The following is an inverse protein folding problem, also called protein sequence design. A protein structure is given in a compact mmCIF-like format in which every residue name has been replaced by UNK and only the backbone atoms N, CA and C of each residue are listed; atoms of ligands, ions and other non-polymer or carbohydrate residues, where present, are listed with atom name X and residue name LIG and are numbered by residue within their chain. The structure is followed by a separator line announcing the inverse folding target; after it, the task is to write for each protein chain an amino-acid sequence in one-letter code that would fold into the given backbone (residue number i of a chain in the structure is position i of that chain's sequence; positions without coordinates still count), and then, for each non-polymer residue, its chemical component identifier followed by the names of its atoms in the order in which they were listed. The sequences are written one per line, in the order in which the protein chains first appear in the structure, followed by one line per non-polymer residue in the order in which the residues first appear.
data_IF_301490894861
#
_entry.id   IF_301490894861
#
_cell.length_a   1.000
_cell.length_b   1.000
_cell.length_c   1.000
_cell.angle_alpha   90.00
_cell.angle_beta   90.00
_cell.angle_gamma   90.00
#
_symmetry.space_group_name_H-M   'P 1'
#
loop_
_entity.id
_entity.type
_entity.pdbx_description
1 polymer ?
#
# COMPACT_ATOMS: atom_id res chain seq x y z
N UNK A 1 -3.92 0.90 -15.86
CA UNK A 1 -2.79 0.85 -14.46
C UNK A 1 -2.32 1.80 -14.87
N UNK A 2 -2.25 2.60 -12.90
CA UNK A 2 -1.47 4.07 -13.36
C UNK A 2 0.09 3.93 -13.85
N UNK A 3 0.51 4.52 -14.44
CA UNK A 3 1.70 4.59 -14.92
C UNK A 3 2.49 4.80 -14.11
N UNK A 4 3.80 4.31 -13.52
CA UNK A 4 4.91 4.60 -12.79
C UNK A 4 6.64 4.60 -13.32
N UNK A 5 7.21 4.48 -12.57
CA UNK A 5 8.97 4.02 -13.17
C UNK A 5 8.97 2.77 -14.05
N UNK A 6 9.54 2.69 -14.79
CA UNK A 6 10.21 1.85 -15.93
C UNK A 6 11.12 1.51 -14.84
N UNK A 7 11.69 -0.29 -15.16
CA UNK A 7 12.21 -1.34 -14.50
C UNK A 7 13.37 -1.01 -14.18
N UNK A 8 14.07 0.18 -15.11
CA UNK A 8 15.62 0.63 -14.93
C UNK A 8 15.48 1.95 -14.30
N UNK A 9 14.65 2.62 -14.28
CA UNK A 9 14.56 3.32 -13.54
C UNK A 9 14.56 3.46 -11.78
N UNK A 10 13.47 2.08 -11.77
CA UNK A 10 13.14 1.50 -10.15
C UNK A 10 14.33 1.09 -9.48
N UNK A 11 15.61 -0.25 -10.97
CA UNK A 11 16.80 -0.04 -10.39
C UNK A 11 17.44 0.86 -9.81
N UNK A 12 17.59 2.13 -10.60
CA UNK A 12 18.02 2.96 -10.45
C UNK A 12 18.23 3.81 -8.80
N UNK A 13 17.02 4.09 -8.84
CA UNK A 13 16.11 4.51 -7.84
C UNK A 13 16.95 3.34 -6.12
N UNK A 14 16.27 2.30 -6.31
CA UNK A 14 16.53 1.36 -5.32
C UNK A 14 18.16 1.23 -4.59
N UNK A 15 19.07 1.29 -5.88
CA UNK A 15 20.19 1.22 -5.79
C UNK A 15 21.04 3.01 -4.78
N UNK A 16 19.97 4.16 -5.42
CA UNK A 16 20.50 5.53 -4.69
C UNK A 16 19.45 4.91 -3.26
N UNK A 17 18.64 4.36 -3.06
CA UNK A 17 18.07 4.13 -2.07
C UNK A 17 19.33 3.34 -0.98
N UNK A 18 19.66 2.31 -1.58
CA UNK A 18 20.68 0.84 -0.57
C UNK A 18 21.46 2.03 0.10
N UNK A 19 22.05 2.89 -0.96
CA UNK A 19 23.20 3.85 -0.39
C UNK A 19 23.08 4.64 0.39
N UNK A 20 21.93 5.62 0.43
CA UNK A 20 21.79 6.72 1.09
C UNK A 20 21.19 6.24 2.33
N UNK A 21 20.15 5.28 2.89
CA UNK A 21 19.48 4.88 3.90
C UNK A 21 20.91 4.47 4.86
N UNK A 22 20.09 4.78 6.23
CA UNK A 22 20.87 4.68 7.28
C UNK A 22 19.63 4.09 8.33
N UNK A 23 19.43 3.20 9.06
CA UNK A 23 19.32 3.11 10.34
C UNK A 23 19.53 3.28 11.80
N UNK A 24 19.20 4.24 12.50
CA UNK A 24 19.70 4.89 14.06
C UNK A 24 18.83 3.51 15.21
N UNK A 25 18.97 3.17 15.84
CA UNK A 25 18.31 2.72 17.25
C UNK A 25 19.18 3.61 17.98
N UNK A 26 17.73 4.50 18.63
CA UNK A 26 18.40 5.66 19.37
C UNK A 26 17.28 5.39 20.70
N UNK A 27 17.79 5.54 21.67
CA UNK A 27 16.73 6.19 22.97
C UNK A 27 15.96 7.18 22.73
N UNK A 28 15.12 7.64 23.14
CA UNK A 28 13.96 9.03 22.51
C UNK A 28 14.25 9.79 23.45
N UNK A 29 15.63 9.95 24.35
CA UNK A 29 15.77 10.93 25.45
C UNK A 29 17.15 11.46 24.81
N UNK A 30 17.35 11.14 23.52
CA UNK A 30 18.60 11.72 22.90
C UNK A 30 17.70 12.12 21.36
N UNK A 31 16.56 12.15 21.30
CA UNK A 31 15.95 12.53 20.10
C UNK A 31 15.46 13.94 20.47
N UNK A 32 15.55 15.10 19.71
CA UNK A 32 14.81 16.69 19.81
C UNK A 32 14.43 16.50 18.88
N UNK A 33 12.78 16.76 18.61
CA UNK A 33 12.03 17.39 17.43
C UNK A 33 12.18 19.17 18.16
N UNK A 34 12.33 19.73 17.24
CA UNK A 34 12.47 21.22 17.12
C UNK A 34 11.65 21.39 15.44
N UNK A 35 10.69 22.49 15.76
CA UNK A 35 9.65 23.21 14.44
C UNK A 35 10.13 24.49 14.77
N UNK A 36 10.32 25.09 13.46
CA UNK A 36 10.82 26.01 12.90
C UNK A 36 9.53 26.67 11.52
N UNK A 37 8.66 27.46 11.81
CA UNK A 37 7.86 27.67 10.29
C UNK A 37 7.47 26.97 10.41
N UNK A 38 7.56 26.66 9.24
CA UNK A 38 6.67 24.84 8.60
C UNK A 38 7.41 23.94 8.41
N UNK A 39 9.00 23.91 8.74
CA UNK A 39 10.06 23.06 9.05
C UNK A 39 10.08 22.21 10.39
N UNK A 40 10.19 21.12 10.14
CA UNK A 40 10.54 19.99 11.19
C UNK A 40 11.18 19.21 11.26
N UNK A 41 12.32 19.25 12.11
CA UNK A 41 13.36 18.40 12.13
C UNK A 41 13.72 17.67 13.61
N UNK A 42 13.99 16.49 12.96
CA UNK A 42 14.70 15.65 14.35
C UNK A 42 15.71 15.31 14.37
N UNK A 43 16.53 15.57 15.64
CA UNK A 43 17.73 15.64 15.87
C UNK A 43 18.14 14.79 16.41
N UNK A 44 19.24 13.36 16.16
CA UNK A 44 19.77 12.42 16.78
C UNK A 44 20.79 12.95 17.86
N UNK A 45 21.12 12.55 19.00
CA UNK A 45 22.38 13.41 19.58
C UNK A 45 22.78 12.26 20.16
N UNK A 46 24.04 11.64 19.77
CA UNK A 46 24.98 10.83 20.31
C UNK A 46 25.59 11.26 21.27
N UNK A 47 25.45 10.83 22.40
CA UNK A 47 26.05 11.31 23.68
C UNK A 47 28.06 10.74 24.04
N UNK A 48 27.84 9.95 23.23
CA UNK A 48 29.43 9.43 23.28
C UNK A 48 30.11 9.80 22.20
N UNK A 49 29.65 10.50 21.26
CA UNK A 49 30.77 10.70 20.39
C UNK A 49 30.49 12.79 19.93
N UNK A 50 29.62 12.84 20.65
CA UNK A 50 28.61 14.24 20.43
C UNK A 50 28.33 15.06 19.28
N UNK A 51 28.06 14.11 18.42
CA UNK A 51 27.74 14.22 17.14
C UNK A 51 26.05 14.55 17.12
N UNK A 52 26.05 14.84 16.51
CA UNK A 52 24.18 15.31 16.13
C UNK A 52 24.02 15.14 14.78
N UNK A 53 22.94 14.51 14.33
CA UNK A 53 22.24 13.93 13.15
C UNK A 53 21.00 14.63 13.25
N UNK A 54 20.41 15.70 12.20
CA UNK A 54 19.86 16.37 12.00
C UNK A 54 19.19 16.07 10.88
N UNK A 55 17.51 15.57 10.83
CA UNK A 55 16.96 14.86 9.71
C UNK A 55 15.47 15.43 9.91
N UNK A 56 15.26 15.77 8.19
CA UNK A 56 14.23 16.59 8.07
C UNK A 56 12.94 15.64 8.32
N UNK A 57 11.78 15.54 8.90
CA UNK A 57 10.74 14.78 8.71
C UNK A 57 9.42 14.51 7.76
N UNK A 58 8.94 13.04 7.35
CA UNK A 58 8.64 13.29 6.55
C UNK A 58 7.43 12.52 7.06
N UNK A 59 6.06 12.71 6.25
CA UNK A 59 4.76 12.22 6.54
C UNK A 59 4.43 11.53 7.00
N UNK A 60 5.31 9.82 6.84
CA UNK A 60 5.11 8.47 7.60
C UNK A 60 5.43 9.26 8.97
N UNK A 61 7.15 9.75 9.20
CA UNK A 61 7.47 9.73 10.30
C UNK A 61 6.94 10.45 11.30
N UNK A 62 6.20 11.35 10.79
CA UNK A 62 5.33 12.59 11.66
C UNK A 62 3.96 11.59 11.78
N UNK A 63 3.74 10.47 11.25
CA UNK A 63 2.06 10.02 11.66
C UNK A 63 2.96 9.15 12.73
N UNK A 64 3.88 8.38 12.67
CA UNK A 64 4.34 6.78 13.32
C UNK A 64 4.76 8.18 14.43
N UNK A 65 5.34 9.53 15.08
CA UNK A 65 5.86 10.02 16.16
C UNK A 65 4.49 10.03 16.73
N UNK A 66 3.47 10.46 16.03
CA UNK A 66 2.04 10.98 16.73
C UNK A 66 1.39 9.91 17.16
N UNK A 67 0.96 8.36 16.35
CA UNK A 67 0.73 7.21 16.57
C UNK A 67 1.66 6.44 17.95
N UNK A 68 3.37 6.59 18.43
CA UNK A 68 3.97 6.32 19.40
C UNK A 68 3.50 6.84 20.41
N UNK A 69 3.43 8.40 20.24
CA UNK A 69 2.66 9.26 21.55
C UNK A 69 1.16 8.80 22.03
N UNK A 70 0.31 8.70 21.08
CA UNK A 70 -0.85 8.64 21.49
C UNK A 70 -1.66 9.72 20.89
N UNK A 71 -1.08 10.52 20.38
CA UNK A 71 -1.62 11.50 19.76
C UNK A 71 -2.44 11.29 18.74
N UNK A 72 -3.71 12.15 18.94
CA UNK A 72 -4.96 12.03 17.71
C UNK A 72 -4.65 12.50 16.52
N UNK A 73 -4.31 12.05 15.43
CA UNK A 73 -4.00 12.76 14.19
C UNK A 73 -4.19 13.90 13.85
N UNK A 74 -5.97 14.09 13.99
CA UNK A 74 -6.58 15.55 13.99
C UNK A 74 -5.76 16.59 14.67
N UNK A 75 -5.49 16.40 15.79
CA UNK A 75 -4.44 17.43 16.71
C UNK A 75 -3.64 17.75 16.77
N UNK A 76 -2.81 16.19 16.49
CA UNK A 76 -1.38 16.46 15.76
C UNK A 76 -1.21 17.54 14.74
N UNK A 77 -2.24 17.33 13.23
CA UNK A 77 -2.29 18.33 12.47
C UNK A 77 -2.59 19.65 12.69
N UNK A 78 -3.05 19.90 13.56
CA UNK A 78 -3.57 21.17 14.21
C UNK A 78 -2.96 21.83 14.88
N UNK A 79 -1.86 21.14 15.92
CA UNK A 79 -0.76 21.74 16.29
C UNK A 79 0.35 21.79 15.44
N UNK A 80 0.57 21.01 14.39
CA UNK A 80 1.89 21.57 13.46
C UNK A 80 1.28 22.37 12.89
N UNK A 81 0.13 22.32 12.21
CA UNK A 81 0.08 23.77 11.54
C UNK A 81 -0.42 25.30 12.22
N UNK A 82 -0.84 25.43 13.06
CA UNK A 82 -0.99 26.60 14.07
C UNK A 82 -0.29 27.11 15.34
N UNK A 83 0.81 25.83 16.03
CA UNK A 83 1.43 26.25 17.36
C UNK A 83 2.31 25.06 17.06
N UNK A 84 3.30 24.99 15.91
CA UNK A 84 4.27 24.07 15.55
C UNK A 84 5.28 24.35 16.82
N UNK A 85 5.33 24.93 17.63
CA UNK A 85 6.53 24.93 18.86
C UNK A 85 5.79 23.79 19.88
N UNK A 86 3.90 24.41 20.16
CA UNK A 86 3.52 23.28 21.13
C UNK A 86 3.69 22.04 20.79
N UNK A 87 3.65 21.20 19.62
CA UNK A 87 4.20 19.98 18.78
C UNK A 87 5.25 19.60 19.29
N UNK A 88 6.33 20.68 19.09
CA UNK A 88 7.85 20.74 19.68
C UNK A 88 8.16 20.08 21.28
N UNK A 89 7.07 21.35 21.73
CA UNK A 89 7.37 20.80 23.23
C UNK A 89 6.83 19.60 24.15
N UNK A 90 5.91 19.50 23.59
CA UNK A 90 4.80 18.20 23.93
C UNK A 90 5.64 16.59 22.97
N UNK A 91 5.83 16.57 22.10
CA UNK A 91 6.73 15.16 21.80
C UNK A 91 8.24 14.98 22.71
N UNK A 92 8.79 16.19 22.48
CA UNK A 92 10.12 16.04 23.39
C UNK A 92 9.58 16.14 25.07
N UNK A 93 8.52 16.86 25.63
CA UNK A 93 8.05 16.15 27.05
C UNK A 93 7.90 14.85 26.95
N UNK A 94 7.31 13.96 26.02
CA UNK A 94 7.40 12.68 26.20
C UNK A 94 7.83 11.88 26.09
N UNK A 95 8.66 11.96 25.03
CA UNK A 95 10.11 11.21 24.59
C UNK A 95 11.08 11.10 25.81
N UNK A 96 10.90 11.89 26.74
CA UNK A 96 11.91 12.15 28.27
C UNK A 96 10.94 11.42 29.21
N UNK A 97 9.42 11.60 29.34
CA UNK A 97 8.91 10.98 30.40
C UNK A 97 8.66 9.32 30.18
N UNK A 98 8.79 8.96 29.19
CA UNK A 98 8.31 7.43 28.60
C UNK A 98 9.88 6.76 27.81
N UNK A 99 10.43 6.76 28.26
CA UNK A 99 11.85 7.09 27.33
C UNK A 99 11.97 5.55 26.84
N UNK A 100 12.04 5.32 25.48
CA UNK A 100 11.94 4.09 24.33
C UNK A 100 13.15 3.96 23.81
N UNK A 101 13.62 2.42 23.25
CA UNK A 101 14.41 2.54 22.25
C UNK A 101 13.57 2.38 21.26
N UNK A 102 14.10 3.72 19.98
CA UNK A 102 13.35 3.27 18.36
C UNK A 102 14.43 3.10 17.49
N UNK A 103 13.58 2.73 16.31
CA UNK A 103 14.50 2.47 15.47
C UNK A 103 14.38 3.85 14.27
N UNK A 104 15.31 4.60 13.59
CA UNK A 104 14.59 5.68 13.29
C UNK A 104 15.41 5.40 11.90
N UNK A 105 14.87 5.30 10.86
CA UNK A 105 15.16 4.95 9.04
C UNK A 105 14.91 6.15 8.60
N UNK A 106 16.15 6.59 7.94
CA UNK A 106 16.70 7.99 7.12
C UNK A 106 17.06 7.58 5.61
N UNK A 107 16.65 8.71 4.80
CA UNK A 107 17.09 8.24 3.59
C UNK A 107 17.82 9.76 3.26
N UNK A 108 18.94 9.45 2.91
CA UNK A 108 19.88 11.32 2.87
C UNK A 108 19.34 11.79 4.36
N UNK A 109 19.01 12.49 3.97
CA UNK A 109 18.60 13.75 5.14
C UNK A 109 17.44 13.80 5.69
N UNK A 110 16.66 13.31 5.38
CA UNK A 110 15.42 12.72 5.58
C UNK A 110 14.53 11.39 6.40
N UNK A 111 14.33 11.62 7.34
CA UNK A 111 13.60 10.98 8.49
C UNK A 111 12.33 10.39 7.98
N UNK A 112 12.36 8.65 7.58
CA UNK A 112 11.43 8.44 6.89
C UNK A 112 10.37 7.82 7.38
N UNK A 113 10.83 7.17 8.98
CA UNK A 113 10.29 6.09 9.75
C UNK A 113 10.78 6.53 11.44
N UNK A 114 9.39 6.27 12.14
CA UNK A 114 10.05 5.87 13.58
C UNK A 114 9.22 4.64 13.84
N UNK A 115 9.82 3.57 14.31
CA UNK A 115 9.57 2.02 14.50
C UNK A 115 10.38 1.92 15.66
N UNK A 116 9.45 0.67 15.91
CA UNK A 116 10.07 -0.16 17.37
C UNK A 116 11.63 -0.51 16.81
N UNK A 117 12.45 -0.67 17.77
CA UNK A 117 13.50 -1.50 18.12
C UNK A 117 13.75 -2.93 17.80
N UNK A 118 12.72 -3.13 18.06
CA UNK A 118 12.16 -4.86 17.12
C UNK A 118 12.21 -4.94 15.98
N UNK A 119 11.70 -4.32 15.05
CA UNK A 119 11.56 -3.94 13.43
C UNK A 119 12.40 -4.98 12.67
N UNK A 120 11.80 -5.78 12.30
CA UNK A 120 12.33 -6.53 10.98
C UNK A 120 12.41 -6.09 9.51
N UNK A 121 13.83 -5.45 9.40
CA UNK A 121 14.21 -4.83 7.81
C UNK A 121 13.67 -6.01 7.04
N UNK A 122 13.23 -5.81 5.72
CA UNK A 122 13.14 -6.20 4.74
C UNK A 122 13.42 -4.83 4.03
N UNK A 123 14.25 -4.93 3.07
CA UNK A 123 14.34 -3.50 2.31
C UNK A 123 13.78 -3.91 1.13
N UNK A 124 13.54 -2.83 -0.15
CA UNK A 124 13.02 -2.83 -1.79
C UNK A 124 14.12 -3.73 -1.96
N UNK A 125 15.36 -3.32 -2.07
CA UNK A 125 16.40 -4.00 -2.66
C UNK A 125 16.58 -5.56 -2.94
N UNK A 126 16.40 -5.83 -1.99
CA UNK A 126 16.45 -7.27 -1.18
C UNK A 126 15.69 -8.06 -1.90
N UNK A 127 14.29 -7.23 -1.97
CA UNK A 127 12.87 -7.40 -2.14
C UNK A 127 13.08 -7.87 -3.79
N UNK A 128 13.44 -6.95 -4.42
CA UNK A 128 13.52 -6.90 -5.77
C UNK A 128 15.02 -7.60 -6.38
N UNK A 129 15.93 -7.65 -5.59
CA UNK A 129 17.15 -8.29 -6.05
C UNK A 129 16.53 -10.56 -6.17
N UNK A 130 15.33 -10.64 -5.38
CA UNK A 130 15.25 -11.78 -5.04
C UNK A 130 13.66 -11.81 -6.29
N UNK A 131 13.53 -11.18 -6.56
CA UNK A 131 11.87 -11.17 -7.46
C UNK A 131 11.95 -10.81 -9.00
N UNK A 132 13.10 -10.09 -9.33
CA UNK A 132 13.26 -9.60 -10.24
C UNK A 132 14.15 -10.80 -11.47
N UNK A 133 14.88 -11.20 -11.18
CA UNK A 133 15.45 -12.95 -11.79
C UNK A 133 14.25 -13.73 -12.49
N UNK A 134 13.60 -13.65 -10.89
CA UNK A 134 12.05 -14.48 -11.47
C UNK A 134 11.46 -14.48 -12.30
N UNK A 135 11.25 -13.01 -12.35
CA UNK A 135 10.20 -12.14 -13.54
C UNK A 135 10.83 -12.67 -14.52
N UNK A 136 12.10 -12.40 -14.80
CA UNK A 136 12.65 -12.39 -16.40
C UNK A 136 12.67 -13.50 -17.00
N UNK A 137 12.57 -14.60 -15.41
CA UNK A 137 12.85 -16.17 -16.16
C UNK A 137 11.59 -16.68 -16.66
N UNK A 138 10.31 -15.74 -15.82
CA UNK A 138 8.87 -16.13 -16.69
C UNK A 138 8.85 -15.84 -18.31
N UNK A 139 8.51 -16.82 -18.55
CA UNK A 139 8.50 -16.55 -20.36
C UNK A 139 7.10 -15.81 -20.45
N UNK A 140 7.14 -14.31 -21.50
CA UNK A 140 6.34 -13.39 -21.51
C UNK A 140 6.05 -12.79 -20.75
N UNK A 141 6.34 -12.67 -19.25
CA UNK A 141 5.67 -12.28 -18.29
C UNK A 141 6.91 -10.75 -18.87
N UNK A 142 5.80 -9.71 -18.09
CA UNK A 142 6.32 -8.20 -18.47
C UNK A 142 6.17 -7.38 -17.17
N UNK A 143 6.92 -6.30 -17.00
CA UNK A 143 6.96 -5.59 -15.96
C UNK A 143 5.97 -4.15 -16.69
N UNK A 144 4.35 -4.40 -15.99
CA UNK A 144 3.49 -3.50 -16.74
C UNK A 144 3.89 -1.92 -15.70
N UNK A 145 4.26 -2.06 -15.07
CA UNK A 145 4.09 -0.93 -13.63
C UNK A 145 4.66 -0.76 -12.70
N UNK A 146 5.57 -0.04 -12.37
CA UNK A 146 6.19 -0.27 -11.55
C UNK A 146 6.54 1.05 -10.33
N UNK A 147 7.26 1.18 -8.99
CA UNK A 147 7.07 2.47 -8.47
C UNK A 147 7.59 2.17 -7.31
N UNK A 148 8.67 3.30 -6.91
CA UNK A 148 8.67 3.09 -4.89
C UNK A 148 8.33 4.75 -4.47
N UNK A 149 7.51 4.75 -3.65
CA UNK A 149 6.71 5.60 -2.61
C UNK A 149 7.22 6.09 -1.59
N UNK A 150 6.91 7.48 -1.00
CA UNK A 150 6.99 7.38 0.56
C UNK A 150 6.99 6.55 1.55
N UNK A 151 5.66 4.98 1.12
CA UNK A 151 5.44 4.14 1.99
C UNK A 151 5.95 2.97 1.43
N UNK A 152 5.61 3.09 0.32
CA UNK A 152 5.62 0.76 -0.48
C UNK A 152 6.61 1.39 -1.87
N UNK A 153 7.03 0.13 -2.41
CA UNK A 153 7.08 -0.15 -3.21
C UNK A 153 6.46 -1.03 -3.91
N UNK A 154 6.07 -1.07 -4.94
CA UNK A 154 5.22 -1.65 -5.88
C UNK A 154 5.91 -2.19 -7.18
N UNK A 155 5.72 -3.28 -7.44
CA UNK A 155 5.95 -4.17 -8.98
C UNK A 155 4.99 -4.79 -9.53
N UNK A 156 4.01 -4.37 -10.68
CA UNK A 156 3.16 -4.84 -11.13
C UNK A 156 3.27 -6.03 -12.58
N UNK A 157 3.40 -7.26 -12.69
CA UNK A 157 3.63 -8.48 -13.50
C UNK A 157 2.49 -8.42 -14.12
N UNK A 158 2.41 -8.52 -15.40
CA UNK A 158 1.49 -9.29 -16.07
C UNK A 158 1.81 -10.51 -17.05
N UNK A 159 0.95 -11.62 -17.20
CA UNK A 159 1.60 -12.66 -18.08
C UNK A 159 0.69 -12.84 -18.79
N UNK A 160 1.03 -12.78 -20.07
CA UNK A 160 0.28 -12.78 -21.17
C UNK A 160 -0.56 -13.75 -21.94
N UNK A 161 0.19 -15.26 -21.16
CA UNK A 161 0.01 -16.51 -21.82
C UNK A 161 -1.47 -17.24 -20.95
N UNK A 162 -1.92 -16.71 -20.09
CA UNK A 162 -2.85 -16.82 -18.82
C UNK A 162 -4.07 -15.29 -19.73
N UNK A 163 -4.61 -15.83 -21.02
CA UNK A 163 -5.51 -15.12 -21.30
C UNK A 163 -6.62 -15.32 -21.84
N UNK A 164 -7.75 -14.39 -21.34
CA UNK A 164 -9.48 -15.11 -21.93
C UNK A 164 -10.13 -13.79 -22.06
N UNK A 165 -11.43 -13.93 -22.04
CA UNK A 165 -12.19 -13.43 -22.56
C UNK A 165 -13.01 -13.22 -21.09
N UNK A 166 -13.84 -12.14 -20.71
CA UNK A 166 -15.17 -11.97 -19.90
C UNK A 166 -16.24 -11.99 -20.80
N UNK A 167 -16.32 -11.36 -22.00
CA UNK A 167 -17.68 -11.35 -22.71
C UNK A 167 -16.88 -11.15 -24.14
N UNK A 168 -16.86 -11.59 -25.40
CA UNK A 168 -16.57 -11.11 -26.50
C UNK A 168 -15.66 -9.44 -26.71
N UNK A 169 -14.30 -9.67 -26.93
CA UNK A 169 -13.32 -8.36 -27.34
C UNK A 169 -12.93 -7.73 -25.84
N UNK A 170 -14.02 -7.95 -24.71
CA UNK A 170 -13.14 -7.71 -23.20
C UNK A 170 -12.39 -8.92 -22.69
N UNK A 171 -10.31 -8.85 -23.58
CA UNK A 171 -9.94 -9.31 -23.06
C UNK A 171 -8.95 -9.04 -21.37
N UNK A 172 -8.52 -10.23 -20.84
CA UNK A 172 -8.41 -9.99 -19.43
C UNK A 172 -6.62 -10.95 -19.23
N UNK A 173 -6.10 -10.46 -18.77
CA UNK A 173 -4.78 -11.28 -18.59
C UNK A 173 -4.44 -11.30 -17.15
N UNK A 174 -3.99 -12.69 -16.70
CA UNK A 174 -3.01 -12.88 -15.21
C UNK A 174 -1.80 -12.42 -14.88
N UNK A 175 -1.88 -11.72 -13.58
CA UNK A 175 -0.36 -11.39 -13.03
C UNK A 175 -0.43 -11.24 -11.79
N UNK A 176 0.39 -10.37 -11.27
CA UNK A 176 0.95 -10.54 -10.31
C UNK A 176 1.26 -9.19 -9.40
N UNK A 177 0.79 -8.42 -8.56
CA UNK A 177 1.13 -7.44 -7.80
C UNK A 177 2.33 -8.05 -6.50
N UNK A 178 3.70 -7.46 -6.87
CA UNK A 178 4.75 -7.38 -5.09
C UNK A 178 4.64 -5.94 -4.56
N UNK A 179 4.79 -5.82 -3.25
CA UNK A 179 4.16 -4.71 -3.02
C UNK A 179 5.44 -4.86 -1.69
N UNK A 180 6.36 -3.87 -0.95
CA UNK A 180 6.56 -3.62 0.49
C UNK A 180 6.80 -2.39 0.94
N UNK A 181 7.03 -2.84 2.14
CA UNK A 181 6.84 -1.12 3.11
C UNK A 181 8.28 -1.30 3.67
N UNK A 182 9.13 -0.88 3.54
CA UNK A 182 10.73 -0.46 4.60
C UNK A 182 10.68 0.08 5.55
N UNK A 183 9.27 1.11 5.93
CA UNK A 183 8.65 2.28 6.83
C UNK A 183 7.68 1.73 8.05
N UNK A 184 7.24 0.58 7.80
CA UNK A 184 5.97 0.15 8.74
C UNK A 184 4.85 0.07 8.08
N UNK A 185 4.65 0.60 6.87
CA UNK A 185 3.30 1.24 6.41
C UNK A 185 2.56 -0.12 5.50
N UNK A 186 3.12 -1.26 5.70
CA UNK A 186 2.66 -2.49 5.32
C UNK A 186 3.54 -3.93 5.31
N UNK A 187 3.17 -5.15 4.64
CA UNK A 187 3.74 -6.09 5.38
C UNK A 187 4.33 -6.29 3.82
N UNK A 188 4.89 -7.18 3.49
CA UNK A 188 5.57 -7.54 1.80
C UNK A 188 4.13 -8.40 1.84
N UNK A 189 3.40 -8.06 0.47
CA UNK A 189 2.67 -8.94 -0.11
C UNK A 189 2.98 -9.69 -1.63
N UNK A 190 2.44 -10.27 -1.82
CA UNK A 190 2.26 -11.16 -3.61
C UNK A 190 0.86 -11.74 -3.25
N UNK A 191 0.55 -10.77 -4.29
CA UNK A 191 -0.93 -10.93 -4.51
C UNK A 191 -1.45 -11.14 -6.36
N UNK A 192 -2.18 -12.01 -6.28
CA UNK A 192 -2.93 -12.35 -7.90
C UNK A 192 -2.99 -10.66 -8.38
N UNK A 193 -3.09 -10.49 -9.73
CA UNK A 193 -3.83 -9.13 -10.59
C UNK A 193 -4.49 -9.62 -11.55
N UNK A 194 -5.33 -9.02 -12.19
CA UNK A 194 -6.21 -9.41 -13.50
C UNK A 194 -5.72 -7.82 -14.32
N UNK A 195 -4.97 -7.96 -15.20
CA UNK A 195 -5.26 -6.76 -16.22
C UNK A 195 -6.15 -6.51 -17.37
N UNK A 196 -6.81 -5.83 -17.05
CA UNK A 196 -8.05 -5.64 -18.62
C UNK A 196 -7.73 -4.89 -20.13
N UNK A 197 -7.18 -5.35 -20.85
CA UNK A 197 -6.68 -4.72 -22.05
C UNK A 197 -7.55 -3.62 -22.28
N UNK A 198 -8.20 -3.77 -22.89
CA UNK A 198 -9.37 -2.82 -23.10
C UNK A 198 -9.28 -1.31 -22.77
N UNK A 199 -8.81 -1.31 -21.28
CA UNK A 199 -8.90 -0.08 -20.55
C UNK A 199 -7.66 0.18 -20.03
N UNK A 200 -6.52 -1.13 -20.13
CA UNK A 200 -5.40 -0.78 -19.92
C UNK A 200 -5.45 -0.77 -17.87
N UNK A 201 -6.59 -1.18 -17.62
CA UNK A 201 -6.43 -1.25 -15.51
C UNK A 201 -6.25 -2.54 -15.32
N UNK A 202 -5.79 -2.56 -14.39
CA UNK A 202 -5.76 -3.39 -13.39
C UNK A 202 -6.58 -4.05 -12.28
N UNK A 203 -6.77 -5.08 -11.79
CA UNK A 203 -7.34 -5.31 -10.78
C UNK A 203 -6.77 -6.56 -9.81
N UNK A 204 -6.54 -5.71 -8.23
CA UNK A 204 -5.43 -6.52 -7.65
C UNK A 204 -7.00 -7.36 -6.97
N UNK A 205 -6.26 -9.22 -7.03
CA UNK A 205 -7.24 -9.77 -6.12
C UNK A 205 -6.86 -9.58 -4.66
N UNK A 206 -7.79 -9.81 -3.85
CA UNK A 206 -7.77 -9.01 -2.53
C UNK A 206 -8.39 -10.42 -1.50
N UNK A 207 -8.01 -11.71 -2.38
CA UNK A 207 -8.36 -12.83 -1.57
C UNK A 207 -7.84 -13.57 0.19
N UNK A 208 -8.40 -13.99 1.08
CA UNK A 208 -8.38 -14.64 1.87
C UNK A 208 -6.91 -15.43 2.41
N UNK A 209 -6.32 -15.95 0.51
CA UNK A 209 -5.41 -16.77 0.22
C UNK A 209 -4.13 -15.98 -0.09
N UNK A 210 -4.39 -14.18 -0.01
CA UNK A 210 -3.39 -13.94 0.03
C UNK A 210 -2.18 -14.01 1.21
N UNK A 211 -0.84 -14.08 0.37
CA UNK A 211 0.10 -14.27 1.34
C UNK A 211 1.03 -13.35 1.63
N UNK A 212 0.78 -12.60 2.93
CA UNK A 212 1.40 -11.56 3.80
C UNK A 212 2.36 -12.00 4.32
N UNK A 213 3.51 -11.53 4.26
CA UNK A 213 4.51 -11.83 5.16
C UNK A 213 4.59 -10.94 6.54
N UNK A 214 4.21 -10.81 7.45
CA UNK A 214 3.91 -9.92 7.99
C UNK A 214 5.83 -9.38 8.59
N UNK A 215 6.00 -8.34 8.28
CA UNK A 215 7.52 -8.13 8.60
C UNK A 215 7.65 -7.88 10.47
N UNK A 216 6.55 -8.16 11.12
CA UNK A 216 6.58 -7.74 12.58
C UNK A 216 6.99 -8.86 12.73
N UNK A 217 7.58 -9.42 13.68
CA UNK A 217 7.77 -10.47 14.94
C UNK A 217 7.10 -10.53 15.54
N UNK A 218 6.03 -11.53 16.04
CA UNK A 218 4.36 -11.45 16.34
C UNK A 218 4.66 -11.27 17.90
N UNK A 219 3.81 -10.50 18.16
CA UNK A 219 3.24 -9.79 20.00
C UNK A 219 2.94 -11.63 20.80
N UNK A 220 3.84 -12.38 20.23
CA UNK A 220 3.60 -13.03 21.29
C UNK A 220 4.81 -13.26 22.33
N UNK A 221 4.09 -12.54 23.34
CA UNK A 221 4.86 -12.33 24.40
C UNK A 221 6.29 -12.32 24.85
N UNK A 222 6.61 -11.67 25.43
CA UNK A 222 8.18 -11.81 26.11
C UNK A 222 8.90 -12.29 25.63
N UNK A 223 9.98 -11.46 25.70
CA UNK A 223 11.84 -11.93 25.91
C UNK A 223 12.34 -13.07 24.69
N UNK A 224 11.68 -13.23 24.14
CA UNK A 224 12.37 -14.30 22.81
C UNK A 224 13.48 -13.66 22.02
N UNK A 225 13.34 -12.04 22.18
CA UNK A 225 14.80 -11.59 21.32
C UNK A 225 16.02 -11.63 21.59
N UNK A 226 16.65 -11.99 22.52
CA UNK A 226 17.41 -12.10 22.97
C UNK A 226 18.32 -13.79 22.81
N UNK A 227 17.69 -15.11 22.53
CA UNK A 227 18.04 -15.85 22.43
C UNK A 227 17.77 -16.19 21.06
N UNK A 228 18.13 -15.65 20.06
CA UNK A 228 18.62 -15.58 18.76
C UNK A 228 19.68 -14.84 18.69
N UNK A 229 21.13 -15.39 17.92
CA UNK A 229 22.39 -15.31 17.41
C UNK A 229 22.09 -14.45 16.18
N UNK A 230 22.68 -13.76 15.90
CA UNK A 230 22.44 -12.25 14.48
C UNK A 230 22.73 -13.57 13.25
N UNK A 231 23.29 -14.51 13.23
CA UNK A 231 23.25 -15.70 12.45
C UNK A 231 22.07 -16.04 12.25
N UNK A 232 22.00 -16.80 13.00
CA UNK A 232 19.96 -17.22 13.18
C UNK A 232 19.49 -16.62 12.79
N UNK A 233 19.24 -14.96 12.66
CA UNK A 233 18.82 -14.50 12.46
C UNK A 233 19.08 -14.02 10.68
N UNK A 234 19.51 -13.92 10.08
CA UNK A 234 19.98 -14.08 8.49
C UNK A 234 19.77 -15.16 8.00
N UNK A 235 19.79 -16.03 8.89
CA UNK A 235 19.23 -17.85 7.93
C UNK A 235 18.00 -17.49 7.75
N UNK A 236 17.03 -16.57 8.94
CA UNK A 236 15.53 -16.88 8.78
C UNK A 236 15.17 -15.81 8.15
N UNK A 237 16.00 -14.69 7.67
CA UNK A 237 15.74 -13.76 6.30
C UNK A 237 16.10 -14.21 5.12
N UNK A 238 16.71 -15.53 4.83
CA UNK A 238 17.34 -16.06 3.36
C UNK A 238 16.01 -16.94 3.56
N UNK A 239 15.49 -17.74 4.34
CA UNK A 239 14.78 -18.85 4.46
C UNK A 239 13.50 -18.12 3.89
N UNK A 240 12.80 -16.72 4.61
CA UNK A 240 11.83 -15.81 4.07
C UNK A 240 12.12 -15.27 2.10
N UNK A 241 13.28 -14.78 1.81
CA UNK A 241 13.47 -14.42 1.14
C UNK A 241 13.20 -15.95 -0.65
N UNK A 242 13.96 -16.82 0.26
CA UNK A 242 13.18 -18.14 -0.58
C UNK A 242 11.72 -18.64 -0.64
N UNK A 243 11.07 -18.48 0.15
CA UNK A 243 9.25 -18.26 0.64
C UNK A 243 8.56 -17.11 -0.33
N UNK A 244 9.43 -16.30 -0.60
CA UNK A 244 9.41 -14.88 -1.54
C UNK A 244 9.18 -15.70 -2.92
N UNK A 245 10.44 -16.11 -3.14
CA UNK A 245 10.80 -16.70 -4.43
C UNK A 245 9.68 -17.67 -4.84
N UNK A 246 9.59 -18.72 -3.64
CA UNK A 246 8.76 -19.98 -4.47
C UNK A 246 7.24 -19.02 -3.93
N UNK A 247 6.81 -18.39 -3.95
CA UNK A 247 5.24 -18.02 -3.80
C UNK A 247 4.97 -17.10 -5.06
N UNK A 248 6.31 -16.59 -5.88
CA UNK A 248 6.23 -15.62 -7.12
C UNK A 248 6.36 -16.62 -8.38
N UNK A 249 6.94 -17.73 -7.74
CA UNK A 249 6.17 -19.02 -8.77
C UNK A 249 4.68 -19.53 -8.75
N UNK A 250 4.48 -19.66 -7.81
CA UNK A 250 3.36 -20.20 -7.50
C UNK A 250 2.05 -19.14 -7.36
N UNK A 251 2.04 -18.09 -7.55
CA UNK A 251 0.85 -17.08 -7.61
C UNK A 251 0.02 -17.11 -9.25
N UNK A 252 0.86 -17.22 -10.32
CA UNK A 252 0.73 -17.45 -11.54
C UNK A 252 -0.33 -19.02 -11.70
N UNK A 253 -1.38 -19.15 -11.07
CA UNK A 253 -1.74 -20.33 -11.22
C UNK A 253 -3.65 -19.66 -12.00
N UNK A 254 -3.59 -20.97 -12.92
CA UNK A 254 -4.68 -21.09 -13.88
C UNK A 254 -6.23 -21.15 -13.42
N UNK A 255 -6.13 -21.92 -12.24
CA UNK A 255 -7.64 -22.12 -11.71
C UNK A 255 -7.64 -20.45 -10.91
N UNK A 256 -6.75 -19.81 -10.72
CA UNK A 256 -7.43 -19.02 -9.20
C UNK A 256 -7.43 -18.06 -10.68
N UNK A 257 -7.12 -17.62 -11.22
CA UNK A 257 -7.23 -16.47 -13.17
C UNK A 257 -8.53 -17.00 -13.13
N UNK A 258 -8.85 -18.25 -13.28
CA UNK A 258 -10.37 -18.85 -14.26
C UNK A 258 -11.67 -18.24 -13.33
N UNK A 259 -11.21 -18.63 -11.84
CA UNK A 259 -12.34 -18.56 -10.67
C UNK A 259 -12.51 -16.80 -10.49
N UNK A 260 -11.42 -15.80 -10.91
CA UNK A 260 -11.59 -14.66 -10.80
C UNK A 260 -12.17 -13.73 -12.18
N UNK A 261 -12.06 -14.87 -12.96
CA UNK A 261 -12.62 -14.79 -14.66
C UNK A 261 -14.63 -15.27 -14.27
N UNK A 262 -14.55 -16.12 -13.97
CA UNK A 262 -16.06 -16.58 -13.22
C UNK A 262 -16.82 -15.39 -12.74
N UNK A 263 -15.95 -14.91 -11.96
CA UNK A 263 -16.72 -13.60 -11.01
C UNK A 263 -16.93 -12.68 -11.66
N UNK A 264 -16.20 -12.48 -12.70
CA UNK A 264 -16.48 -10.79 -13.29
C UNK A 264 -17.40 -11.24 -14.16
N UNK A 265 -17.59 -12.18 -14.70
CA UNK A 265 -19.00 -13.02 -16.02
C UNK A 265 -20.05 -13.08 -15.00
N UNK A 266 -19.94 -13.40 -13.95
CA UNK A 266 -21.22 -13.15 -12.83
C UNK A 266 -21.62 -11.71 -12.40
N UNK A 267 -20.81 -10.99 -12.16
CA UNK A 267 -21.15 -9.54 -11.85
C UNK A 267 -21.41 -8.72 -13.04
N UNK A 268 -21.39 -9.45 -14.32
CA UNK A 268 -21.72 -8.68 -16.15
C UNK A 268 -23.29 -8.90 -15.82
N UNK A 269 -23.95 -10.15 -15.00
CA UNK A 269 -25.71 -10.18 -15.09
C UNK A 269 -26.15 -9.52 -13.84
N UNK A 270 -25.66 -8.75 -12.89
CA UNK A 270 -26.10 -8.11 -11.93
C UNK A 270 -25.70 -6.70 -12.29
N UNK A 271 -27.21 -6.18 -12.98
CA UNK A 271 -27.71 -5.03 -13.16
C UNK A 271 -27.50 -4.23 -12.42
N UNK A 272 -27.44 -2.89 -12.75
CA UNK A 272 -27.88 -1.77 -11.98
C UNK A 272 -28.96 -1.28 -12.09
N UNK A 273 -29.57 -1.58 -11.26
CA UNK A 273 -31.18 -1.16 -11.54
C UNK A 273 -31.74 0.10 -10.33
N UNK A 274 -30.81 0.88 -9.59
CA UNK A 274 -31.10 1.94 -9.27
C UNK A 274 -31.80 3.50 -9.82
N UNK A 275 -32.48 4.10 -9.55
CA UNK A 275 -33.23 4.85 -10.17
C UNK A 275 -32.49 6.67 -10.00
N UNK A 276 -30.78 6.30 -8.57
CA UNK A 276 -30.08 6.99 -9.01
C UNK A 276 -28.99 7.14 -8.68
N UNK A 277 -28.35 6.48 -9.65
CA UNK A 277 -26.62 6.23 -9.74
C UNK A 277 -26.09 7.04 -9.27
N UNK A 278 -25.61 8.20 -9.02
CA UNK A 278 -25.17 9.21 -8.25
C UNK A 278 -24.77 9.09 -6.97
N UNK A 279 -26.09 9.05 -6.25
CA UNK A 279 -26.44 8.71 -4.64
C UNK A 279 -26.06 7.31 -4.33
N UNK A 280 -25.91 5.87 -5.60
CA UNK A 280 -25.51 4.66 -5.47
C UNK A 280 -24.37 4.95 -5.36
N UNK A 281 -23.32 5.34 -6.05
CA UNK A 281 -21.98 6.01 -5.88
C UNK A 281 -21.38 6.15 -4.21
N UNK A 282 -22.45 7.49 -4.14
CA UNK A 282 -22.03 8.27 -2.91
C UNK A 282 -21.80 6.92 -1.85
N UNK A 283 -22.96 6.46 -1.58
CA UNK A 283 -23.32 5.05 -0.80
C UNK A 283 -22.40 4.05 -0.68
N UNK A 284 -21.85 3.61 -2.33
CA UNK A 284 -21.01 2.86 -2.43
C UNK A 284 -19.46 3.44 -1.25
N UNK A 285 -19.12 4.49 -1.87
CA UNK A 285 -18.22 5.81 -1.12
C UNK A 285 -18.03 5.35 -0.23
N UNK A 286 -19.20 5.32 0.49
CA UNK A 286 -18.99 4.77 2.55
C UNK A 286 -18.68 3.75 2.84
N UNK A 287 -19.26 2.64 1.84
CA UNK A 287 -18.78 1.71 2.22
C UNK A 287 -17.11 1.10 2.07
N UNK A 288 -16.77 1.35 0.56
CA UNK A 288 -15.70 1.07 0.41
C UNK A 288 -14.43 2.19 0.10
N UNK A 289 -14.50 3.32 0.83
CA UNK A 289 -13.57 4.66 1.35
C UNK A 289 -13.15 5.26 -0.03
N UNK A 290 -14.29 5.58 -0.79
CA UNK A 290 -13.96 6.43 -1.66
C UNK A 290 -14.45 7.90 -1.23
N UNK A 291 -13.49 8.80 -1.47
CA UNK A 291 -13.67 10.42 -1.32
C UNK A 291 -14.57 10.62 -2.48
N UNK A 292 -15.48 11.72 -2.22
CA UNK A 292 -16.35 12.72 -2.93
C UNK A 292 -16.24 12.81 -4.67
N UNK A 293 -14.85 13.12 -4.64
CA UNK A 293 -14.09 13.14 -5.56
C UNK A 293 -14.01 12.21 -6.61
N UNK A 294 -13.45 10.92 -5.96
CA UNK A 294 -13.14 9.78 -6.43
C UNK A 294 -14.21 9.34 -7.41
N UNK A 295 -15.33 9.56 -6.37
CA UNK A 295 -16.88 8.98 -6.66
C UNK A 295 -17.45 9.81 -8.25
N UNK A 296 -17.13 10.97 -8.37
CA UNK A 296 -17.62 11.85 -10.07
C UNK A 296 -16.48 11.04 -10.43
N UNK A 297 -15.44 10.95 -10.72
CA UNK A 297 -14.53 9.73 -11.29
C UNK A 297 -15.15 9.03 -11.64
N UNK A 298 -15.52 7.97 -10.86
CA UNK A 298 -15.63 6.39 -10.82
C UNK A 298 -17.48 6.81 -11.52
N UNK A 299 -18.16 7.97 -11.69
CA UNK A 299 -19.38 7.71 -12.34
C UNK A 299 -19.54 8.12 -13.61
N UNK A 300 -18.44 9.14 -13.97
CA UNK A 300 -17.70 9.65 -15.32
C UNK A 300 -17.85 7.99 -15.59
N UNK A 301 -16.37 7.46 -15.70
CA UNK A 301 -16.02 6.11 -15.99
C UNK A 301 -16.98 5.09 -16.25
N UNK A 302 -18.15 4.97 -14.92
CA UNK A 302 -19.00 3.57 -15.45
C UNK A 302 -20.06 4.33 -16.99
N UNK A 303 -20.53 5.90 -16.72
CA UNK A 303 -21.48 6.19 -17.69
C UNK A 303 -20.43 6.33 -19.13
N UNK A 304 -19.25 6.51 -19.37
CA UNK A 304 -18.20 6.31 -20.31
C UNK A 304 -18.10 4.70 -20.99
N UNK A 305 -18.35 3.40 -20.16
CA UNK A 305 -17.98 2.03 -20.07
C UNK A 305 -19.24 2.01 -20.71
N UNK A 306 -20.21 2.57 -20.28
CA UNK A 306 -21.67 2.02 -20.70
C UNK A 306 -22.38 0.42 -20.21
N UNK A 307 -21.71 0.33 -19.50
CA UNK A 307 -22.06 -1.58 -19.09
C UNK A 307 -22.34 -0.95 -17.50
N UNK A 308 -23.83 -0.93 -17.16
CA UNK A 308 -24.39 -0.63 -15.79
C UNK A 308 -24.79 -1.95 -15.24
N UNK A 309 -23.68 -2.73 -14.99
CA UNK A 309 -23.64 -3.89 -14.21
C UNK A 309 -22.43 -3.53 -13.13
N UNK A 310 -23.07 -4.59 -11.80
CA UNK A 310 -21.85 -4.95 -10.76
C UNK A 310 -20.58 -4.65 -11.39
N UNK A 311 -20.19 -5.60 -12.30
CA UNK A 311 -18.70 -5.63 -13.25
C UNK A 311 -18.54 -4.38 -13.68
N UNK A 312 -19.33 -3.68 -14.23
CA UNK A 312 -19.26 -2.47 -14.89
C UNK A 312 -18.82 -0.99 -13.98
N UNK A 313 -19.40 -1.17 -12.45
CA UNK A 313 -18.68 -0.73 -11.56
C UNK A 313 -17.75 -1.05 -10.87
N UNK A 314 -17.09 -1.96 -10.85
CA UNK A 314 -15.74 -2.43 -10.52
C UNK A 314 -14.51 -1.83 -11.50
N UNK A 315 -14.60 -2.03 -12.54
CA UNK A 315 -14.55 -1.77 -13.95
C UNK A 315 -14.19 0.07 -13.63
N UNK A 316 -15.01 0.74 -13.68
CA UNK A 316 -15.35 2.17 -13.32
C UNK A 316 -14.58 2.86 -12.22
N UNK A 317 -14.35 2.03 -11.11
CA UNK A 317 -13.49 1.95 -10.00
C UNK A 317 -11.85 2.01 -10.30
N UNK A 318 -11.66 0.58 -10.96
CA UNK A 318 -10.35 0.01 -11.29
C UNK A 318 -9.69 1.48 -12.39
N UNK A 319 -10.74 1.96 -13.57
CA UNK A 319 -10.48 2.95 -14.56
C UNK A 319 -9.89 4.17 -13.71
N UNK A 320 -11.27 4.71 -13.06
CA UNK A 320 -10.79 6.07 -11.93
C UNK A 320 -9.75 5.82 -11.31
N UNK A 321 -9.01 4.51 -10.23
CA UNK A 321 -7.27 4.35 -10.22
C UNK A 321 -6.31 5.20 -10.87
N UNK A 322 -6.43 5.38 -12.03
CA UNK A 322 -5.30 5.98 -12.76
C UNK A 322 -5.39 6.96 -12.62
N UNK A 323 -6.66 8.07 -12.25
CA UNK A 323 -6.67 9.26 -12.60
C UNK A 323 -6.40 10.07 -10.94
N UNK A 324 -5.97 9.40 -10.06
CA UNK A 324 -5.65 9.75 -8.71
C UNK A 324 -4.00 9.73 -9.02
N UNK A 325 -3.93 10.94 -7.93
CA UNK A 325 -2.12 11.47 -8.25
C UNK A 325 -1.34 10.20 -7.23
N UNK A 326 -1.61 9.91 -6.03
CA UNK A 326 -1.31 8.94 -5.52
C UNK A 326 -1.09 7.52 -6.04
N UNK A 327 -0.02 6.97 -6.11
CA UNK A 327 0.28 5.52 -6.74
C UNK A 327 -0.12 4.57 -5.54
N UNK A 328 -0.07 5.29 -4.29
CA UNK A 328 -0.47 4.18 -3.18
C UNK A 328 -1.92 4.27 -3.23
N UNK A 329 -2.62 5.25 -3.54
CA UNK A 329 -4.18 5.00 -3.34
C UNK A 329 -4.76 4.76 -5.03
N UNK A 330 -3.85 4.74 -5.62
CA UNK A 330 -4.38 4.22 -7.69
C UNK A 330 -4.73 2.79 -6.84
N UNK A 331 -3.24 1.60 -6.42
CA UNK A 331 -2.94 0.61 -6.30
C UNK A 331 -4.66 -0.23 -5.22
N UNK A 332 -4.53 1.03 -4.09
CA UNK A 332 -5.60 0.32 -3.33
C UNK A 332 -6.87 0.75 -4.02
N UNK A 333 -7.42 1.46 -4.96
CA UNK A 333 -8.75 1.22 -5.37
C UNK A 333 -8.66 0.50 -6.57
N UNK A 334 -7.41 -0.63 -6.88
CA UNK A 334 -7.52 -1.63 -7.84
C UNK A 334 -7.88 -2.86 -7.04
N UNK A 335 -7.63 -2.69 -5.61
CA UNK A 335 -8.38 -4.18 -4.61
C UNK A 335 -9.50 -3.62 -4.54
N UNK A 336 -10.05 -2.38 -4.19
CA UNK A 336 -11.31 -1.68 -4.23
C UNK A 336 -12.04 -2.66 -4.97
N UNK A 337 -12.06 -2.55 -6.38
CA UNK A 337 -12.85 -3.21 -7.64
C UNK A 337 -12.79 -4.57 -7.43
N UNK A 338 -11.67 -5.41 -7.35
CA UNK A 338 -11.99 -6.71 -6.76
C UNK A 338 -13.49 -6.94 -5.00
N UNK A 339 -12.92 -5.88 -4.26
CA UNK A 339 -13.70 -6.26 -3.29
C UNK A 339 -15.52 -6.06 -3.68
N UNK A 340 -15.79 -5.45 -4.52
CA UNK A 340 -16.42 -4.87 -5.00
C UNK A 340 -17.12 -5.73 -5.88
N UNK A 341 -16.51 -6.10 -7.16
CA UNK A 341 -16.98 -7.88 -7.83
C UNK A 341 -16.89 -9.41 -6.58
N UNK A 342 -16.51 -8.95 -5.06
CA UNK A 342 -16.50 -10.05 -4.22
C UNK A 342 -17.89 -9.46 -3.75
N UNK A 343 -18.70 -8.41 -3.39
CA UNK A 343 -19.49 -8.24 -2.83
C UNK A 343 -20.78 -8.96 -2.52
N UNK A 344 -21.53 -9.35 -0.85
CA UNK A 344 -22.51 -10.11 -1.05
C UNK A 344 -23.64 -9.72 -1.56
N UNK A 345 -24.62 -10.41 -2.37
CA UNK A 345 -26.27 -10.47 -2.64
C UNK A 345 -26.79 -9.01 -2.04
N UNK A 346 -26.81 -9.46 -0.58
CA UNK A 346 -27.18 -8.18 0.15
C UNK A 346 -26.66 -6.81 -0.08
N UNK A 347 -25.48 -6.80 0.04
CA UNK A 347 -25.07 -5.33 0.60
C UNK A 347 -25.20 -4.97 -1.48
N UNK A 348 -25.12 -5.63 -2.33
CA UNK A 348 -25.70 -5.21 -3.79
C UNK A 348 -27.18 -4.92 -3.85
N UNK A 349 -28.26 -5.61 -3.32
CA UNK A 349 -29.33 -5.54 -3.56
C UNK A 349 -29.19 -3.85 -2.15
N UNK A 350 -28.67 -3.81 -1.20
CA UNK A 350 -28.74 -2.55 -0.81
C UNK A 350 -28.07 -1.11 -1.42
N UNK A 351 -27.03 -1.29 -2.34
CA UNK A 351 -26.71 -0.14 -3.15
C UNK A 351 -27.96 0.00 -4.33
N UNK A 352 -28.35 -0.68 -5.20
CA UNK A 352 -29.36 -0.98 -6.24
C UNK A 352 -30.49 0.05 -4.98
N UNK A 353 -31.21 -0.29 -3.94
CA UNK A 353 -32.44 -0.38 -3.83
C UNK A 353 -32.42 1.43 -3.67
N UNK A 354 -31.63 2.16 -3.57
CA UNK A 354 -31.05 4.02 -3.65
C UNK A 354 -31.91 4.01 -4.81
N UNK A 355 -33.41 5.05 -4.30
CA UNK A 355 -33.86 5.92 -5.42
C UNK A 355 -33.95 7.40 -5.14
N UNK A 356 -34.48 8.10 -6.04
CA UNK A 356 -34.49 9.23 -6.22
C UNK A 356 -35.90 9.46 -5.08
N UNK A 357 -36.06 9.12 -4.01
CA UNK A 357 -37.38 9.21 -3.06
C UNK A 357 -36.49 9.89 -1.95
N UNK A 358 -36.92 11.33 -1.75
CA UNK A 358 -36.99 12.20 -0.42
C UNK A 358 -36.27 12.27 1.01
N UNK A 359 -35.52 13.39 -0.22
CA UNK A 359 -35.39 14.78 0.99
C UNK A 359 -37.04 15.20 1.27
N UNK A 360 -37.47 14.45 2.37
CA UNK A 360 -38.48 14.97 2.88
C UNK A 360 -38.27 15.35 4.37
N UNK A 361 -38.20 15.81 5.06
CA UNK A 361 -38.73 16.80 6.25
C UNK A 361 -37.28 16.70 7.28
#
# INVERSE_FOLDING_TARGET
MKYGRTLTELAYELDRQMREKHDYLVDTRQMRFDAEGETTMMSLINEQTGVTTALRINSVAHSQIGQTLGIPSKYYDKMKKDNPRLLAENINSWFNVEPKVRMVRSLGDTMRALLSDKYRRIDNYEVAQTVLPIIVDMQDARVESCEVTDERMYIKVVNPRLTTEVTPGDIVQSGILISNSEVGMGSLTIQPLVYRLVCSNGMVVNDAKTRKYHVGRGNEAGDDFTLYTTDTMKLDDMALMAKVRDTVRAVVDQTRFEKVVAMMRQAKDAKIVSSNIPAMIELAGTEFGFTKQEGIGILDHLIKGGDLSLYGLANAVTRSAQDVESYDRSTAMESIGYDILGMSASKWNRLNAVSTIGSVA
#
